data_IF_595516675771
#
_entry.id   IF_595516675771
#
_cell.length_a   1.000
_cell.length_b   1.000
_cell.length_c   1.000
_cell.angle_alpha   90.00
_cell.angle_beta   90.00
_cell.angle_gamma   90.00
#
_symmetry.space_group_name_H-M   'P 1'
#
loop_
_entity.id
_entity.type
_entity.pdbx_description
1 polymer ?
#
# COMPACT_ATOMS: atom_id res chain seq x y z
N UNK A 1 -23.63 4.26 -16.59
CA UNK A 1 -24.37 4.27 -15.42
C UNK A 1 -24.36 3.79 -14.15
N UNK A 2 -23.82 4.21 -13.33
CA UNK A 2 -23.94 3.85 -11.85
C UNK A 2 -23.27 5.08 -10.62
N UNK A 3 -24.80 5.04 -10.78
CA UNK A 3 -25.09 6.23 -9.36
C UNK A 3 -25.14 5.76 -8.05
N UNK A 4 -24.63 4.42 -7.58
CA UNK A 4 -24.45 4.20 -6.24
C UNK A 4 -23.58 4.32 -5.27
N UNK A 5 -22.86 4.99 -5.78
CA UNK A 5 -21.44 5.36 -5.10
C UNK A 5 -21.68 6.46 -4.01
N UNK A 6 -22.70 7.17 -4.24
CA UNK A 6 -22.71 8.48 -3.33
C UNK A 6 -23.02 8.20 -1.97
N UNK A 7 -23.47 7.01 -1.73
CA UNK A 7 -24.57 6.68 -0.54
C UNK A 7 -24.50 5.06 0.26
N UNK A 8 -23.06 5.02 -0.50
CA UNK A 8 -22.76 3.38 0.27
C UNK A 8 -21.16 3.61 1.02
N UNK A 9 -20.53 2.57 1.75
CA UNK A 9 -19.61 2.48 2.28
C UNK A 9 -17.90 2.77 1.27
N UNK A 10 -18.03 3.52 1.82
CA UNK A 10 -16.70 3.84 0.84
C UNK A 10 -15.29 2.91 0.66
N UNK A 11 -15.47 1.89 1.88
CA UNK A 11 -14.75 1.09 2.11
C UNK A 11 -15.08 -0.62 1.46
N UNK A 12 -16.46 -0.84 1.36
CA UNK A 12 -16.78 -2.07 0.88
C UNK A 12 -17.85 -1.80 0.11
N UNK A 13 -18.64 -0.92 -0.19
CA UNK A 13 -19.85 -0.83 -1.01
C UNK A 13 -20.86 -0.98 -0.38
N UNK A 14 -20.63 -1.55 1.03
CA UNK A 14 -22.08 -2.19 1.68
C UNK A 14 -23.03 -1.27 2.04
N UNK A 15 -24.18 -1.29 2.66
CA UNK A 15 -24.93 -0.31 3.18
C UNK A 15 -24.80 0.18 4.49
N UNK A 16 -24.68 1.85 4.50
CA UNK A 16 -24.45 2.70 5.82
C UNK A 16 -25.75 2.98 7.00
N UNK A 17 -25.77 2.40 7.86
CA UNK A 17 -26.76 1.89 8.84
C UNK A 17 -26.74 3.50 9.50
N UNK A 18 -27.62 4.16 9.76
CA UNK A 18 -27.87 5.12 10.46
C UNK A 18 -28.44 5.43 12.08
N UNK A 19 -28.02 5.20 12.86
CA UNK A 19 -28.42 5.40 14.37
C UNK A 19 -29.58 6.48 15.30
N UNK A 20 -30.05 6.37 15.81
CA UNK A 20 -31.08 7.19 16.57
C UNK A 20 -29.66 7.98 17.52
N UNK A 21 -28.93 7.42 17.97
CA UNK A 21 -28.30 7.82 19.41
C UNK A 21 -27.01 8.19 18.64
N UNK A 22 -25.66 8.20 18.69
CA UNK A 22 -24.16 8.60 18.58
C UNK A 22 -23.13 7.37 19.48
N UNK A 23 -22.99 6.56 18.17
CA UNK A 23 -22.06 5.21 19.04
C UNK A 23 -20.37 5.75 18.70
N UNK A 24 -19.33 5.21 19.73
CA UNK A 24 -18.28 5.17 19.58
C UNK A 24 -18.09 4.33 18.36
N UNK A 25 -17.33 5.05 17.75
CA UNK A 25 -16.66 4.58 16.15
C UNK A 25 -15.28 4.80 15.76
N UNK A 26 -14.37 3.51 15.12
CA UNK A 26 -12.65 4.16 14.80
C UNK A 26 -12.84 4.51 13.21
N UNK A 27 -12.14 5.34 13.61
CA UNK A 27 -11.48 5.56 11.89
C UNK A 27 -10.66 4.68 11.35
N UNK A 28 -10.90 3.87 9.98
CA UNK A 28 -10.06 2.21 9.81
C UNK A 28 -9.00 3.15 9.05
N UNK A 29 -8.87 4.99 9.22
CA UNK A 29 -7.81 5.37 8.31
C UNK A 29 -6.70 5.91 9.16
N UNK A 30 -7.02 6.74 10.47
CA UNK A 30 -6.39 7.02 11.75
C UNK A 30 -6.73 6.62 13.30
N UNK A 31 -7.43 5.11 13.08
CA UNK A 31 -7.26 5.13 14.19
C UNK A 31 -7.88 5.35 15.69
N UNK A 32 -8.09 7.11 15.19
CA UNK A 32 -9.17 7.48 16.42
C UNK A 32 -10.46 7.33 16.74
N UNK A 33 -11.01 7.44 17.53
CA UNK A 33 -12.47 7.17 17.88
C UNK A 33 -13.21 8.73 18.04
N UNK A 34 -14.37 8.60 17.25
CA UNK A 34 -15.42 9.24 17.11
C UNK A 34 -16.75 9.15 17.78
N UNK A 35 -17.58 9.75 17.67
CA UNK A 35 -18.99 9.72 18.05
C UNK A 35 -19.66 10.41 17.02
N UNK A 36 -20.16 9.46 16.77
CA UNK A 36 -21.00 8.99 15.06
C UNK A 36 -22.75 8.32 15.11
N UNK A 37 -23.75 8.79 14.40
CA UNK A 37 -24.55 7.78 14.05
C UNK A 37 -24.65 7.44 12.91
N UNK A 38 -23.56 7.40 12.08
CA UNK A 38 -23.57 6.60 11.04
C UNK A 38 -22.04 5.97 10.87
N UNK A 39 -22.20 4.52 10.79
CA UNK A 39 -21.35 3.62 10.33
C UNK A 39 -21.91 2.54 9.00
N UNK A 40 -21.19 2.13 8.55
CA UNK A 40 -21.28 0.66 7.62
C UNK A 40 -21.64 -0.73 8.45
N UNK A 41 -22.76 -1.07 8.21
CA UNK A 41 -23.36 -2.58 8.48
C UNK A 41 -22.03 -3.51 8.59
N UNK A 42 -20.86 -3.43 7.97
CA UNK A 42 -19.87 -4.14 8.52
C UNK A 42 -18.87 -3.42 9.42
N UNK A 43 -19.49 -2.11 10.38
CA UNK A 43 -18.72 -1.69 11.05
C UNK A 43 -17.74 -0.70 10.67
N UNK A 44 -17.62 -0.89 9.36
CA UNK A 44 -16.58 0.53 8.53
C UNK A 44 -17.12 1.86 8.94
N UNK A 45 -16.12 2.95 9.15
CA UNK A 45 -16.28 4.24 9.29
C UNK A 45 -14.98 5.09 9.05
N UNK A 46 -15.19 6.30 8.12
CA UNK A 46 -13.96 6.87 8.20
C UNK A 46 -14.40 8.36 8.60
N UNK A 47 -13.39 8.84 9.12
CA UNK A 47 -13.91 10.59 9.76
C UNK A 47 -13.17 11.69 8.59
N UNK A 48 -14.67 12.46 8.84
CA UNK A 48 -14.30 13.83 7.82
C UNK A 48 -12.64 14.12 7.50
N UNK A 49 -11.98 14.43 7.79
CA UNK A 49 -10.30 14.83 7.96
C UNK A 49 -10.03 13.41 7.38
N UNK A 50 -10.16 12.18 6.95
CA UNK A 50 -9.72 11.64 6.34
C UNK A 50 -9.94 10.89 4.98
N UNK A 51 -11.94 11.45 4.99
CA UNK A 51 -12.60 11.18 3.89
C UNK A 51 -11.70 12.79 2.63
N UNK A 52 -11.43 13.64 3.52
CA UNK A 52 -11.03 14.66 2.47
C UNK A 52 -9.48 14.80 2.07
N UNK A 53 -8.86 14.02 2.62
CA UNK A 53 -7.14 13.43 2.12
C UNK A 53 -6.69 12.95 0.89
N UNK A 54 -5.90 13.83 0.41
CA UNK A 54 -5.40 13.22 -1.04
C UNK A 54 -4.44 11.61 -0.65
N UNK A 55 -4.51 10.77 -1.68
CA UNK A 55 -3.68 9.83 -1.45
C UNK A 55 -2.07 9.70 -0.75
N UNK A 56 -1.24 10.99 -1.17
CA UNK A 56 -0.41 10.60 -0.47
C UNK A 56 -0.42 11.08 1.33
N UNK A 57 -1.68 11.92 1.62
CA UNK A 57 -1.56 12.31 2.79
C UNK A 57 -2.01 10.99 3.96
N UNK A 58 -2.95 10.50 2.89
CA UNK A 58 -3.76 9.30 3.31
C UNK A 58 -2.98 8.20 3.92
N UNK A 59 -1.92 7.73 2.93
CA UNK A 59 -0.83 6.90 2.62
C UNK A 59 0.07 6.85 4.15
N UNK A 60 0.10 8.29 4.10
CA UNK A 60 1.67 8.71 4.99
C UNK A 60 1.05 8.58 6.34
N UNK A 61 -0.32 9.27 6.75
CA UNK A 61 -0.75 9.04 8.05
C UNK A 61 -1.48 7.61 8.52
N UNK A 62 -1.92 7.36 7.48
CA UNK A 62 -2.69 5.87 7.87
C UNK A 62 -1.23 4.83 8.24
N UNK A 63 -0.01 4.98 7.84
CA UNK A 63 1.29 4.36 7.94
C UNK A 63 2.10 4.86 9.08
N UNK A 64 1.94 5.98 10.10
CA UNK A 64 2.49 6.74 11.03
C UNK A 64 1.40 6.14 11.91
N UNK A 65 0.38 6.38 12.07
CA UNK A 65 -0.55 5.72 13.41
C UNK A 65 -0.75 4.06 13.54
N UNK A 66 -1.02 3.23 12.36
CA UNK A 66 -0.91 2.22 12.68
C UNK A 66 -0.06 1.16 13.01
N UNK A 67 -0.25 -0.03 13.68
CA UNK A 67 0.73 -0.75 14.47
C UNK A 67 1.00 -1.98 13.83
N UNK A 68 -0.07 -2.24 12.78
CA UNK A 68 -0.04 -3.43 11.63
C UNK A 68 1.57 -3.72 11.57
N UNK A 69 1.38 -5.35 11.33
CA UNK A 69 2.78 -6.02 10.30
C UNK A 69 2.79 -6.46 8.96
N UNK A 70 1.49 -6.80 8.58
CA UNK A 70 1.03 -7.21 7.52
C UNK A 70 1.40 -6.49 6.82
N UNK A 71 2.25 -6.46 5.73
CA UNK A 71 1.94 -5.22 4.70
C UNK A 71 1.14 -4.85 3.46
N UNK A 72 0.41 -6.54 2.62
CA UNK A 72 -0.13 -6.86 2.17
C UNK A 72 -2.20 -6.42 2.68
N UNK A 73 -2.28 -6.28 4.15
CA UNK A 73 -3.12 -5.78 4.48
C UNK A 73 -3.65 -4.51 4.50
N UNK A 74 -2.36 -3.70 5.11
CA UNK A 74 -2.14 -2.31 4.74
C UNK A 74 -2.36 -1.63 3.55
N UNK A 75 -1.90 -2.57 2.29
CA UNK A 75 -2.27 -1.94 0.97
C UNK A 75 -3.81 -2.31 0.77
N UNK A 76 -4.19 -3.16 0.69
CA UNK A 76 -5.57 -3.45 0.21
C UNK A 76 -6.47 -2.44 1.31
N UNK A 77 -6.33 -2.15 2.18
CA UNK A 77 -7.08 -1.65 3.16
C UNK A 77 -6.77 -0.20 2.12
N UNK A 78 -5.43 0.43 2.62
CA UNK A 78 -5.57 1.91 1.64
C UNK A 78 -6.21 1.85 0.33
N UNK A 79 -6.09 0.77 -0.41
CA UNK A 79 -6.12 1.03 -1.72
C UNK A 79 -7.81 0.91 -2.04
N UNK A 80 -8.92 0.25 -1.10
CA UNK A 80 -9.93 0.55 -0.84
C UNK A 80 -10.97 2.01 -0.78
N UNK A 81 -9.89 3.09 -0.43
CA UNK A 81 -10.16 4.72 -0.10
C UNK A 81 -10.44 5.20 -1.84
N UNK A 82 -10.83 5.85 -2.25
CA UNK A 82 -11.20 6.41 -3.49
C UNK A 82 -10.23 7.50 -4.00
N UNK A 83 -9.76 8.21 -3.03
CA UNK A 83 -8.10 9.13 -3.37
C UNK A 83 -7.43 7.87 -3.88
N UNK A 84 -7.41 7.04 -4.02
CA UNK A 84 -6.20 5.94 -4.36
C UNK A 84 -6.61 5.33 -5.46
N UNK A 85 -7.11 6.08 -6.65
CA UNK A 85 -6.97 5.51 -7.96
C UNK A 85 -7.02 4.17 -8.48
N UNK A 86 -7.27 3.60 -9.31
CA UNK A 86 -7.12 1.99 -10.43
C UNK A 86 -5.88 1.75 -10.76
N UNK A 87 -5.11 3.29 -11.31
CA UNK A 87 -3.70 3.58 -11.93
C UNK A 87 -3.21 5.08 -11.32
N UNK A 88 -2.23 4.96 -10.81
CA UNK A 88 -1.85 6.18 -9.98
C UNK A 88 -0.28 5.96 -9.70
N UNK A 89 0.24 6.80 -9.38
CA UNK A 89 1.67 7.18 -8.63
C UNK A 89 1.61 7.08 -7.63
N UNK A 90 0.24 7.07 -6.83
CA UNK A 90 0.48 6.97 -5.13
C UNK A 90 0.96 6.12 -5.05
N UNK A 91 0.70 4.78 -6.22
CA UNK A 91 1.16 3.13 -5.82
C UNK A 91 2.97 3.23 -5.70
N UNK A 92 3.43 4.11 -6.22
CA UNK A 92 5.18 4.55 -5.69
C UNK A 92 5.65 4.96 -4.45
N UNK A 93 4.55 5.35 -3.75
CA UNK A 93 4.53 5.65 -2.65
C UNK A 93 4.00 4.69 -1.40
N UNK A 94 2.84 4.09 -1.72
CA UNK A 94 2.15 2.98 -0.98
C UNK A 94 3.00 1.95 -1.13
N UNK A 95 3.33 1.12 -1.78
CA UNK A 95 4.25 0.40 -1.96
C UNK A 95 5.44 0.15 -0.44
N UNK A 96 6.27 1.08 -0.77
CA UNK A 96 7.42 1.47 0.35
C UNK A 96 7.45 2.35 1.43
N UNK A 97 5.78 2.51 1.62
CA UNK A 97 5.25 3.25 2.84
C UNK A 97 5.07 1.80 3.78
N UNK A 98 4.07 1.56 3.25
CA UNK A 98 4.04 0.08 3.69
C UNK A 98 4.61 -0.96 4.12
N UNK A 99 5.67 -1.26 3.40
CA UNK A 99 6.79 -1.96 3.56
C UNK A 99 7.73 -0.89 5.06
N UNK A 100 8.01 0.07 5.01
CA UNK A 100 8.61 0.92 6.40
C UNK A 100 7.93 0.44 7.31
N UNK A 101 6.63 0.73 7.18
CA UNK A 101 5.83 0.35 8.46
C UNK A 101 5.73 -0.91 9.28
N UNK A 102 5.19 -2.34 8.14
CA UNK A 102 6.05 -3.09 8.70
C UNK A 102 7.02 -3.84 9.23
N UNK A 103 8.14 -3.10 8.72
CA UNK A 103 9.52 -3.86 8.70
C UNK A 103 9.73 -2.74 10.71
N UNK A 104 9.47 -1.48 10.62
CA UNK A 104 10.03 -1.08 11.88
C UNK A 104 8.52 -1.29 13.01
N UNK A 105 7.71 -1.78 12.61
CA UNK A 105 6.40 -2.38 13.36
C UNK A 105 6.90 -3.37 13.79
N UNK A 106 7.56 -4.68 12.97
CA UNK A 106 7.89 -6.15 13.59
C UNK A 106 9.06 -5.73 14.62
N UNK A 107 9.67 -4.67 14.50
CA UNK A 107 11.36 -4.21 15.09
C UNK A 107 10.36 -3.49 16.53
N UNK A 108 9.64 -2.79 16.67
CA UNK A 108 8.98 -1.79 17.46
C UNK A 108 9.84 -0.99 17.68
N UNK A 109 10.28 -0.28 16.48
CA UNK A 109 10.98 0.71 16.25
C UNK A 109 10.44 2.08 15.87
N UNK A 110 9.10 2.32 16.37
CA UNK A 110 8.17 3.47 16.12
C UNK A 110 8.52 4.63 15.82
N UNK A 111 9.83 5.56 16.44
CA UNK A 111 10.16 6.50 16.58
C UNK A 111 11.35 6.44 15.22
N UNK A 112 11.60 5.59 14.32
CA UNK A 112 12.58 5.43 13.04
C UNK A 112 11.43 5.92 12.41
N UNK A 113 10.47 4.72 12.15
CA UNK A 113 9.34 5.24 11.23
C UNK A 113 9.12 5.91 10.67
N UNK A 114 8.03 7.51 11.72
CA UNK A 114 8.39 8.20 10.80
C UNK A 114 9.05 8.97 9.98
N UNK A 115 9.99 8.78 10.42
CA UNK A 115 11.45 9.95 9.59
C UNK A 115 11.66 9.05 8.41
N UNK A 116 11.81 7.69 8.35
CA UNK A 116 12.19 6.71 6.75
C UNK A 116 10.34 7.16 6.36
N UNK A 117 9.40 6.90 6.70
CA UNK A 117 8.43 7.28 5.81
C UNK A 117 8.28 8.72 5.13
N UNK A 118 8.88 9.62 5.71
CA UNK A 118 8.60 10.97 5.18
C UNK A 118 10.26 10.95 4.15
N UNK A 119 11.11 10.26 4.36
CA UNK A 119 11.65 9.78 3.31
C UNK A 119 11.87 9.36 1.88
N UNK A 120 10.91 8.42 2.64
CA UNK A 120 10.08 7.39 1.26
C UNK A 120 8.89 8.28 0.29
N UNK A 121 8.63 8.81 1.25
CA UNK A 121 7.34 10.16 0.75
C UNK A 121 7.99 10.87 -0.32
N UNK A 122 9.37 11.73 -0.05
CA UNK A 122 9.97 12.50 -1.10
C UNK A 122 10.85 11.80 -2.22
N UNK A 123 11.26 10.70 -1.87
CA UNK A 123 11.97 10.39 -3.02
C UNK A 123 10.41 9.36 -4.01
N UNK A 124 10.00 9.37 -3.70
CA UNK A 124 8.39 8.76 -4.54
C UNK A 124 8.13 9.43 -5.82
N UNK A 125 8.33 10.81 -5.30
CA UNK A 125 7.60 11.89 -5.82
C UNK A 125 8.24 11.97 -7.53
N UNK A 126 9.90 11.63 -6.81
CA UNK A 126 10.24 11.80 -8.64
C UNK A 126 10.29 10.39 -9.64
N UNK A 127 9.15 9.91 -8.97
CA UNK A 127 9.06 8.64 -9.65
C UNK A 127 7.69 8.59 -10.76
N UNK A 128 8.02 8.56 -12.13
CA UNK A 128 7.12 9.53 -12.75
C UNK A 128 5.62 8.45 -13.03
N UNK A 129 5.23 9.32 -13.41
CA UNK A 129 3.89 8.12 -13.98
C UNK A 129 4.32 7.68 -15.29
N UNK A 130 3.78 6.60 -16.03
CA UNK A 130 4.23 6.14 -17.29
C UNK A 130 5.20 5.41 -17.53
N UNK A 131 6.47 5.40 -16.08
CA UNK A 131 7.68 4.87 -16.33
C UNK A 131 7.26 3.17 -16.80
N UNK A 132 6.80 2.40 -16.37
CA UNK A 132 6.31 0.82 -16.57
C UNK A 132 6.16 0.64 -17.64
N UNK A 133 5.67 1.47 -18.92
CA UNK A 133 5.44 0.86 -19.99
C UNK A 133 6.58 1.67 -20.87
N UNK A 134 6.86 2.74 -20.89
CA UNK A 134 7.85 4.10 -21.49
C UNK A 134 9.03 3.75 -21.28
N UNK A 135 9.50 3.17 -19.90
CA UNK A 135 10.78 3.22 -19.52
C UNK A 135 10.86 2.11 -19.33
N UNK A 136 10.44 0.56 -18.97
CA UNK A 136 10.55 -0.41 -18.54
C UNK A 136 10.57 -0.73 -17.07
N UNK A 137 10.20 0.23 -16.30
CA UNK A 137 10.68 0.31 -15.11
C UNK A 137 9.01 0.73 -13.82
N UNK A 138 8.39 0.10 -13.43
CA UNK A 138 7.30 -0.06 -12.74
C UNK A 138 7.31 0.79 -11.51
N UNK A 139 6.89 1.54 -10.70
CA UNK A 139 7.09 2.02 -9.98
C UNK A 139 7.19 1.75 -8.57
N UNK A 140 5.86 0.42 -8.17
CA UNK A 140 5.89 -0.52 -7.19
C UNK A 140 7.14 -1.20 -6.77
N UNK A 141 7.99 -1.52 -8.66
CA UNK A 141 8.79 -2.11 -7.98
C UNK A 141 10.60 -1.12 -7.32
N UNK A 142 10.32 -0.27 -8.19
CA UNK A 142 10.88 0.91 -7.86
C UNK A 142 10.81 1.25 -6.16
N UNK A 143 9.30 1.48 -5.81
CA UNK A 143 9.26 1.41 -4.59
C UNK A 143 9.64 0.33 -3.60
N UNK A 144 10.03 -0.72 -4.18
CA UNK A 144 10.33 -1.91 -2.96
C UNK A 144 11.85 -1.65 -3.19
N UNK A 145 12.20 -1.31 -4.12
CA UNK A 145 13.93 -1.09 -3.93
C UNK A 145 14.46 -0.30 -3.29
N UNK A 146 13.64 1.16 -3.75
CA UNK A 146 13.66 2.13 -2.51
C UNK A 146 13.57 1.92 -0.58
N UNK A 147 12.79 0.84 -0.75
CA UNK A 147 12.50 0.47 0.84
C UNK A 147 13.73 -0.11 1.00
N UNK A 148 14.15 -0.87 0.38
CA UNK A 148 15.76 -1.74 1.04
C UNK A 148 16.78 -0.87 1.03
N UNK A 149 16.82 0.24 -0.03
CA UNK A 149 17.33 1.01 -0.09
C UNK A 149 17.63 2.27 1.58
N UNK A 150 16.03 2.25 1.62
CA UNK A 150 16.02 2.97 2.95
C UNK A 150 16.38 2.33 4.35
N UNK A 151 16.02 1.27 4.46
CA UNK A 151 16.18 0.65 5.71
C UNK A 151 17.75 -0.27 5.55
N UNK A 152 18.64 -0.14 4.53
CA UNK A 152 19.94 -0.70 4.83
C UNK A 152 20.82 0.84 4.68
N UNK A 153 20.65 2.11 4.77
CA UNK A 153 21.41 3.06 4.59
C UNK A 153 22.04 3.28 3.13
N UNK A 154 21.15 2.66 1.81
CA UNK A 154 21.99 2.82 0.64
C UNK A 154 21.74 4.14 -0.02
N UNK A 155 23.37 4.69 -0.31
CA UNK A 155 23.93 5.75 -1.63
C UNK A 155 24.68 5.14 -2.07
N UNK A 156 24.81 6.31 -3.38
CA UNK A 156 25.83 5.92 -4.15
C UNK A 156 26.97 5.16 -4.13
N UNK A 157 27.91 5.82 -2.97
CA UNK A 157 28.61 5.38 -2.48
C UNK A 157 28.76 3.70 -1.92
N UNK A 158 27.89 3.35 -1.48
CA UNK A 158 27.85 2.24 -0.40
C UNK A 158 27.70 1.05 -1.52
N UNK A 159 28.31 -0.11 -1.42
CA UNK A 159 28.79 -1.25 -1.84
C UNK A 159 27.36 -2.31 -1.97
N UNK A 160 27.22 -3.07 -0.25
CA UNK A 160 26.71 -4.11 -0.57
C UNK A 160 24.88 -3.63 -0.47
N UNK A 161 25.06 -2.52 0.11
CA UNK A 161 22.93 -1.81 0.29
C UNK A 161 22.58 -1.63 -0.80
N UNK A 162 23.79 -0.97 -1.76
CA UNK A 162 23.74 -0.25 -2.90
C UNK A 162 23.08 -1.89 -4.21
N UNK A 163 24.01 -2.57 -3.88
CA UNK A 163 23.15 -3.99 -4.41
C UNK A 163 21.98 -4.66 -3.96
N UNK A 164 21.57 -4.46 -2.69
CA UNK A 164 20.41 -4.99 -2.41
C UNK A 164 19.35 -4.60 -2.75
N UNK A 165 19.34 -2.97 -2.75
CA UNK A 165 18.71 -2.25 -3.27
C UNK A 165 18.37 -2.25 -4.88
N UNK A 166 19.31 -2.31 -5.45
CA UNK A 166 18.77 -2.37 -7.14
C UNK A 166 18.60 -4.31 -7.37
N UNK A 167 19.11 -5.17 -6.75
CA UNK A 167 18.63 -6.27 -6.86
C UNK A 167 17.03 -6.76 -6.65
N UNK A 168 16.26 -6.20 -5.38
CA UNK A 168 15.25 -6.06 -4.86
C UNK A 168 14.78 -5.59 -5.90
N UNK A 169 14.55 -4.25 -6.86
CA UNK A 169 14.13 -3.94 -7.47
C UNK A 169 14.20 -5.01 -9.57
N UNK A 170 15.25 -5.42 -9.38
CA UNK A 170 14.89 -5.58 -10.58
C UNK A 170 14.24 -7.06 -10.07
N UNK A 171 14.60 -7.90 -8.85
CA UNK A 171 13.54 -9.06 -8.57
C UNK A 171 11.85 -8.54 -8.58
N UNK A 172 11.86 -7.41 -8.04
CA UNK A 172 9.95 -7.38 -8.86
C UNK A 172 9.56 -7.12 -10.18
N UNK A 173 10.67 -6.48 -11.23
CA UNK A 173 10.47 -6.46 -12.42
C UNK A 173 10.39 -7.39 -12.95
N UNK A 174 11.42 -8.70 -12.52
CA UNK A 174 11.43 -9.87 -13.50
C UNK A 174 10.11 -10.64 -13.06
N UNK A 175 9.33 -10.82 -11.65
CA UNK A 175 8.12 -11.53 -11.18
C UNK A 175 7.03 -10.91 -11.89
N UNK A 176 6.86 -9.37 -12.09
CA UNK A 176 5.77 -8.83 -12.82
C UNK A 176 6.25 -9.17 -14.02
N UNK A 177 7.10 -8.91 -14.95
CA UNK A 177 7.37 -8.92 -16.14
C UNK A 177 6.97 -10.50 -16.81
N UNK A 178 7.00 -11.78 -15.88
CA UNK A 178 6.79 -13.04 -16.22
C UNK A 178 5.40 -13.02 -16.13
N UNK A 179 4.50 -12.42 -15.26
CA UNK A 179 3.28 -12.36 -15.39
C UNK A 179 2.38 -11.79 -16.76
N UNK A 180 3.22 -10.31 -17.38
CA UNK A 180 2.89 -9.42 -18.70
C UNK A 180 1.77 -8.40 -18.00
N UNK A 181 1.69 -7.72 -18.92
CA UNK A 181 0.72 -6.75 -19.23
C UNK A 181 -0.89 -7.16 -19.61
N UNK A 182 -1.56 -6.20 -19.61
CA UNK A 182 -0.78 -4.28 -19.41
C UNK A 182 -1.15 -4.18 -17.81
N UNK A 183 -0.56 -3.34 -17.87
CA UNK A 183 -0.39 -2.16 -16.46
C UNK A 183 -1.80 -2.63 -15.31
N UNK A 184 -1.18 -3.50 -14.19
CA UNK A 184 -2.51 -3.10 -12.69
C UNK A 184 -1.30 -2.97 -11.64
N UNK A 185 -1.56 -1.54 -11.53
CA UNK A 185 -0.83 -1.00 -10.36
C UNK A 185 -1.46 -1.57 -8.87
N UNK A 186 -3.08 -1.93 -8.87
CA UNK A 186 -3.06 -3.24 -7.95
C UNK A 186 -2.01 -4.49 -7.71
N UNK A 187 -2.49 -5.12 -8.72
CA UNK A 187 -1.57 -6.41 -8.42
C UNK A 187 -0.07 -5.89 -8.97
N UNK A 188 0.51 -5.07 -9.16
CA UNK A 188 1.94 -5.00 -9.42
C UNK A 188 2.80 -4.14 -8.17
N UNK A 189 1.88 -3.59 -7.31
CA UNK A 189 1.99 -3.51 -5.94
C UNK A 189 1.70 -4.44 -4.83
N UNK A 190 0.92 -5.87 -5.14
CA UNK A 190 1.00 -7.09 -4.44
C UNK A 190 2.40 -7.54 -4.49
N UNK A 191 2.50 -7.73 -5.96
CA UNK A 191 3.43 -8.39 -6.15
C UNK A 191 4.99 -8.26 -5.77
N UNK A 192 5.24 -6.55 -5.89
CA UNK A 192 6.25 -5.91 -5.22
C UNK A 192 6.62 -6.06 -3.22
N UNK A 193 4.95 -5.88 -2.53
CA UNK A 193 5.30 -6.12 -1.48
C UNK A 193 5.55 -7.58 -1.14
N UNK A 194 4.88 -8.33 -2.00
CA UNK A 194 5.05 -9.86 -1.62
C UNK A 194 6.76 -10.43 -1.86
N UNK A 195 7.35 -9.78 -2.73
CA UNK A 195 8.86 -10.17 -3.04
C UNK A 195 9.74 -9.38 -2.05
N UNK A 196 9.23 -8.36 -1.57
CA UNK A 196 10.21 -7.54 -1.11
C UNK A 196 10.19 -7.88 0.36
N UNK A 197 8.86 -8.67 0.60
CA UNK A 197 8.75 -9.62 2.29
C UNK A 197 9.50 -10.86 2.58
N UNK A 198 9.72 -11.38 1.08
CA UNK A 198 10.27 -12.91 0.94
C UNK A 198 11.91 -12.12 0.95
N UNK A 199 12.51 -11.36 0.38
CA UNK A 199 14.11 -10.77 0.36
C UNK A 199 13.84 -10.26 1.49
N UNK A 200 13.47 -9.37 2.32
CA UNK A 200 13.55 -9.28 3.61
C UNK A 200 14.17 -10.13 4.94
N UNK A 201 12.95 -10.99 4.64
CA UNK A 201 13.67 -12.33 5.44
C UNK A 201 14.65 -13.25 5.03
N UNK A 202 14.99 -13.38 3.69
CA UNK A 202 16.35 -13.68 3.39
C UNK A 202 17.72 -12.96 3.39
N UNK A 203 17.24 -11.22 3.47
CA UNK A 203 18.69 -10.62 3.59
C UNK A 203 18.97 -10.10 4.87
N UNK A 204 17.77 -10.07 5.04
CA UNK A 204 17.64 -8.97 7.07
C UNK A 204 17.21 -9.73 8.08
N UNK A 205 16.98 -10.83 8.08
CA UNK A 205 15.90 -11.57 8.81
C UNK A 205 15.37 -11.51 9.51
N UNK A 206 14.22 -10.63 9.11
CA UNK A 206 12.92 -9.85 9.77
C UNK A 206 11.73 -10.75 8.55
N UNK A 207 10.77 -11.61 9.13
CA UNK A 207 9.51 -11.75 8.28
C UNK A 207 8.53 -11.17 8.72
N UNK A 208 8.34 -10.04 7.48
CA UNK A 208 7.28 -9.05 7.57
C UNK A 208 5.76 -9.43 8.19
N UNK A 209 5.50 -10.74 7.84
CA UNK A 209 4.22 -11.36 7.97
C UNK A 209 5.07 -13.01 7.25
N UNK A 210 3.34 -13.63 7.56
CA UNK A 210 3.45 -14.89 7.06
C UNK A 210 3.35 -15.47 5.38
N UNK A 211 3.56 -15.14 4.30
CA UNK A 211 3.47 -14.94 3.42
C UNK A 211 3.26 -16.32 2.52
N UNK A 212 2.94 -17.87 2.88
CA UNK A 212 3.38 -18.71 3.09
C UNK A 212 1.85 -19.47 2.61
N UNK A 213 0.94 -18.56 3.64
CA UNK A 213 -0.01 -18.96 4.21
C UNK A 213 -1.56 -17.61 4.02
N UNK A 214 -0.35 -16.36 3.48
CA UNK A 214 -1.26 -15.47 3.28
C UNK A 214 -1.68 -14.90 2.07
N UNK A 215 -2.53 -15.17 1.02
CA UNK A 215 -2.81 -14.47 -0.25
C UNK A 215 -3.71 -13.08 -0.04
N UNK A 216 -3.49 -12.38 -1.29
CA UNK A 216 -4.24 -11.43 -1.60
C UNK A 216 -5.62 -11.53 -2.37
N UNK A 217 -7.19 -11.26 -1.42
CA UNK A 217 -7.96 -11.32 -1.86
C UNK A 217 -8.66 -10.20 -3.11
N UNK A 218 -8.28 -10.10 -4.16
CA UNK A 218 -8.55 -8.87 -5.16
C UNK A 218 -9.92 -8.54 -5.13
N UNK A 219 -10.44 -7.40 -4.91
CA UNK A 219 -11.58 -6.57 -4.90
C UNK A 219 -11.70 -5.80 -6.06
N UNK A 220 -10.48 -5.01 -6.63
CA UNK A 220 -10.53 -4.21 -7.54
C UNK A 220 -11.13 -4.91 -8.89
N UNK A 221 -11.35 -5.97 -9.50
CA UNK A 221 -11.58 -6.71 -10.35
C UNK A 221 -12.10 -5.43 -11.59
N UNK A 222 -13.43 -5.56 -11.13
CA UNK A 222 -14.65 -4.92 -11.89
C UNK A 222 -14.63 -3.80 -12.21
N UNK A 223 -13.25 -2.72 -11.54
CA UNK A 223 -12.61 -1.44 -11.44
C UNK A 223 -11.88 -0.97 -12.29
N UNK A 224 -11.29 -2.60 -13.35
CA UNK A 224 -9.93 -2.73 -14.10
C UNK A 224 -10.69 -3.27 -15.26
N UNK A 225 -10.54 -2.31 -16.49
CA UNK A 225 -11.08 -3.37 -17.93
C UNK A 225 -9.94 -4.05 -17.63
N UNK A 226 -8.84 -3.73 -17.64
CA UNK A 226 -7.65 -4.54 -18.57
C UNK A 226 -7.55 -5.84 -17.51
N UNK A 227 -8.26 -5.91 -17.08
CA UNK A 227 -8.01 -7.37 -15.97
C UNK A 227 -7.50 -8.55 -16.29
N UNK A 228 -7.02 -9.19 -15.79
CA UNK A 228 -6.57 -10.36 -16.38
C UNK A 228 -7.18 -11.48 -16.17
N UNK A 229 -8.72 -11.35 -14.85
CA UNK A 229 -9.23 -11.89 -14.38
C UNK A 229 -8.66 -13.59 -13.62
N UNK A 230 -8.93 -14.80 -14.08
CA UNK A 230 -8.24 -16.03 -13.76
C UNK A 230 -7.06 -15.79 -14.08
N UNK A 231 -6.41 -15.22 -15.25
CA UNK A 231 -4.94 -15.03 -15.76
C UNK A 231 -4.17 -14.75 -14.85
N UNK A 232 -4.91 -13.66 -13.61
CA UNK A 232 -4.07 -12.83 -12.32
C UNK A 232 -3.69 -13.84 -11.19
N UNK A 233 -2.53 -13.72 -10.43
CA UNK A 233 -2.29 -14.67 -9.48
C UNK A 233 -2.52 -14.27 -8.38
#
# INVERSE_FOLDING_TARGET
>A
HNEKHDRDCMICGKELVYYEDYKEVECIYCHKKYKSNVNCIDGHYVCDACHSMDATELIEKYCRETDRTNPLEMAIELMKNPSINMHGPEHHFLVPAVLITSYYNTLDEKDIKARKLAVAKTRAKDIKGGFCGFYGNCGAAVGAGMYISIISGATPLTRDSWSLANLMTGTALISMAKIGGPRCCKRDSFIAIEEAAKFTDEHFNVKLYDYGNYRPVCSFKLKNRECLKDGCP
#
